data_IF_457753593034
#
_entry.id   IF_457753593034
#
_cell.length_a   1.000
_cell.length_b   1.000
_cell.length_c   1.000
_cell.angle_alpha   90.00
_cell.angle_beta   90.00
_cell.angle_gamma   90.00
#
_symmetry.space_group_name_H-M   'P 1'
#
loop_
_entity.id
_entity.type
_entity.pdbx_description
1 polymer ?
#
# COMPACT_ATOMS: atom_id res chain seq x y z
N UNK A 1 6.56 7.90 -39.11
CA UNK A 1 5.61 8.70 -37.92
C UNK A 1 4.85 7.29 -37.68
N UNK A 2 5.26 6.79 -36.40
CA UNK A 2 4.51 5.90 -35.47
C UNK A 2 2.60 6.56 -36.23
N UNK A 3 1.93 5.48 -36.61
CA UNK A 3 0.83 5.61 -36.92
C UNK A 3 -0.67 5.29 -35.77
N UNK A 4 0.15 4.84 -34.62
CA UNK A 4 -1.02 4.76 -33.56
C UNK A 4 -0.40 5.18 -32.28
N UNK A 5 -0.86 6.12 -31.51
CA UNK A 5 -0.65 5.83 -29.94
C UNK A 5 -1.01 4.93 -29.27
N UNK A 6 -0.21 4.65 -28.47
CA UNK A 6 -0.79 3.77 -27.27
C UNK A 6 -0.98 4.63 -25.54
N UNK A 7 -2.40 4.21 -25.18
CA UNK A 7 -2.40 5.06 -24.08
C UNK A 7 -2.30 3.64 -22.70
N UNK A 8 -1.45 3.86 -21.66
CA UNK A 8 -1.94 2.51 -20.89
C UNK A 8 -2.46 3.31 -19.92
N UNK A 9 -3.93 2.58 -19.30
CA UNK A 9 -4.61 2.31 -18.64
C UNK A 9 -4.31 1.72 -17.28
N UNK A 10 -3.48 1.26 -17.29
CA UNK A 10 -2.77 0.31 -16.15
C UNK A 10 -3.34 1.31 -14.71
N UNK A 11 -4.08 0.65 -13.50
CA UNK A 11 -4.17 1.52 -12.28
C UNK A 11 -3.13 1.24 -11.83
N UNK A 12 -2.31 2.31 -11.09
CA UNK A 12 -1.22 2.30 -10.09
C UNK A 12 -1.84 2.42 -8.96
N UNK A 13 -0.67 2.09 -7.71
CA UNK A 13 -1.28 1.64 -6.21
C UNK A 13 -1.51 3.01 -5.61
N UNK A 14 -0.66 3.90 -6.30
CA UNK A 14 -0.87 5.52 -5.72
C UNK A 14 -2.13 6.39 -6.03
N UNK A 15 -1.89 5.86 -7.61
CA UNK A 15 -3.71 6.46 -8.63
C UNK A 15 -4.61 6.06 -8.11
N UNK A 16 -4.33 5.02 -7.58
CA UNK A 16 -6.10 4.14 -6.96
C UNK A 16 -6.11 5.08 -5.65
N UNK A 17 -5.00 4.81 -4.76
CA UNK A 17 -5.21 5.61 -3.29
C UNK A 17 -5.88 6.96 -3.37
N UNK A 18 -5.46 8.05 -4.69
CA UNK A 18 -5.90 9.06 -4.63
C UNK A 18 -7.61 9.20 -5.43
N UNK A 19 -7.70 8.04 -6.41
CA UNK A 19 -9.45 7.44 -6.36
C UNK A 19 -10.05 7.23 -5.30
N UNK A 20 -9.57 6.15 -4.31
CA UNK A 20 -10.60 6.23 -3.07
C UNK A 20 -9.77 7.19 -2.28
N UNK A 21 -9.88 7.93 -2.22
CA UNK A 21 -9.77 9.38 -1.43
C UNK A 21 -10.55 9.64 -1.53
N UNK A 22 -11.05 10.00 -3.00
CA UNK A 22 -12.22 10.81 -3.56
C UNK A 22 -13.54 9.90 -2.56
N UNK A 23 -13.51 8.54 -2.98
CA UNK A 23 -14.40 8.15 -2.29
C UNK A 23 -15.19 8.08 -0.60
N UNK A 24 -13.36 7.78 -0.17
CA UNK A 24 -13.20 8.57 1.23
C UNK A 24 -14.17 9.32 1.91
N UNK A 25 -13.69 10.72 1.43
CA UNK A 25 -13.95 11.73 1.60
C UNK A 25 -15.45 12.35 0.87
N UNK A 26 -16.44 11.50 -0.10
CA UNK A 26 -17.19 12.15 -0.18
C UNK A 26 -18.05 11.10 0.47
N UNK A 27 -17.73 9.70 1.35
CA UNK A 27 -18.33 9.35 2.06
C UNK A 27 -18.96 10.29 3.61
N UNK A 28 -17.79 10.25 3.65
CA UNK A 28 -17.27 10.82 5.28
C UNK A 28 -17.81 12.39 5.31
N UNK A 29 -17.56 13.33 4.64
CA UNK A 29 -17.74 14.89 4.01
C UNK A 29 -18.50 14.91 2.54
N UNK A 30 -19.53 14.48 2.11
CA UNK A 30 -20.21 15.22 1.08
C UNK A 30 -20.07 16.15 0.84
N UNK A 31 -20.22 17.13 1.92
CA UNK A 31 -20.54 18.99 1.25
C UNK A 31 -18.95 19.65 0.91
N UNK A 32 -17.84 18.95 1.74
CA UNK A 32 -16.49 18.80 1.29
C UNK A 32 -16.07 18.89 -0.29
N UNK A 33 -16.35 17.43 -0.34
CA UNK A 33 -16.32 16.78 -2.11
C UNK A 33 -16.86 17.37 -2.51
N UNK A 34 -18.20 18.34 -2.82
CA UNK A 34 -18.82 18.69 -3.72
C UNK A 34 -18.11 19.81 -3.58
N UNK A 35 -17.70 20.45 -2.28
CA UNK A 35 -16.83 22.06 -2.72
C UNK A 35 -16.14 21.99 -3.37
N UNK A 36 -15.03 20.99 -3.56
CA UNK A 36 -14.38 20.92 -4.20
C UNK A 36 -14.52 20.09 -5.34
N UNK A 37 -15.70 19.75 -5.94
CA UNK A 37 -16.03 19.55 -7.27
C UNK A 37 -16.53 21.03 -8.16
N UNK A 38 -16.89 21.75 -7.28
CA UNK A 38 -17.70 23.44 -7.93
C UNK A 38 -16.16 23.84 -7.74
N UNK A 39 -15.28 24.01 -7.38
CA UNK A 39 -13.98 25.06 -7.23
C UNK A 39 -13.04 24.65 -8.50
N UNK A 40 -13.01 22.82 -8.72
CA UNK A 40 -12.10 22.60 -9.86
C UNK A 40 -13.02 22.71 -11.58
N UNK A 41 -14.77 22.93 -11.20
CA UNK A 41 -14.98 23.30 -12.21
C UNK A 41 -14.91 24.60 -12.99
N UNK A 42 -15.12 25.49 -11.98
CA UNK A 42 -14.77 26.98 -12.15
C UNK A 42 -13.32 27.31 -12.23
N UNK A 43 -12.68 26.72 -11.61
CA UNK A 43 -11.07 26.87 -12.24
C UNK A 43 -10.71 26.54 -13.71
N UNK A 44 -11.54 25.75 -13.85
CA UNK A 44 -11.77 25.38 -15.47
C UNK A 44 -12.40 25.96 -16.23
N UNK A 45 -13.41 26.72 -16.09
CA UNK A 45 -14.08 27.82 -16.21
C UNK A 45 -13.25 29.06 -16.94
N UNK A 46 -12.40 29.45 -15.42
CA UNK A 46 -12.03 30.51 -15.66
C UNK A 46 -10.64 30.39 -16.56
N UNK A 47 -10.01 29.36 -16.40
CA UNK A 47 -8.99 28.98 -17.19
C UNK A 47 -9.25 29.36 -18.81
N UNK A 48 -10.20 28.75 -18.94
CA UNK A 48 -10.63 28.38 -20.73
C UNK A 48 -11.42 30.01 -20.98
N UNK A 49 -11.63 30.77 -20.20
CA UNK A 49 -12.01 32.12 -20.74
C UNK A 49 -10.54 32.99 -20.47
N UNK A 50 -9.93 32.80 -19.72
CA UNK A 50 -8.59 33.25 -19.78
C UNK A 50 -8.06 33.08 -21.15
N UNK A 51 -7.65 32.12 -21.72
CA UNK A 51 -7.51 31.75 -22.86
C UNK A 51 -8.26 32.53 -23.97
N UNK A 52 -9.58 32.14 -23.87
CA UNK A 52 -10.86 33.23 -24.54
C UNK A 52 -10.10 34.65 -24.90
N UNK A 53 -10.01 35.18 -23.55
CA UNK A 53 -9.03 36.35 -23.95
C UNK A 53 -8.28 36.64 -23.98
N UNK A 54 -7.01 35.85 -24.01
CA UNK A 54 -5.89 36.03 -24.61
C UNK A 54 -5.81 35.59 -26.37
N UNK A 55 -6.98 35.03 -26.99
CA UNK A 55 -7.38 34.99 -28.25
C UNK A 55 -7.59 36.26 -28.76
N UNK A 56 -9.14 36.37 -27.83
CA UNK A 56 -9.56 37.91 -28.75
C UNK A 56 -8.54 39.16 -28.93
N UNK A 57 -7.40 39.37 -27.94
CA UNK A 57 -6.56 40.11 -27.94
C UNK A 57 -5.52 39.96 -29.11
N UNK A 58 -5.37 38.52 -29.26
CA UNK A 58 -4.41 38.36 -30.42
C UNK A 58 -5.11 38.47 -32.03
N UNK A 59 -6.77 38.42 -31.78
CA UNK A 59 -7.38 38.72 -33.07
C UNK A 59 -7.18 40.22 -33.19
N UNK A 60 -7.88 40.70 -32.55
CA UNK A 60 -8.15 42.20 -32.56
C UNK A 60 -6.83 42.97 -32.77
N UNK A 61 -5.56 42.57 -32.38
CA UNK A 61 -3.88 43.30 -32.95
C UNK A 61 -3.82 42.97 -33.58
N UNK A 62 -3.95 41.69 -34.45
CA UNK A 62 -4.14 41.06 -35.87
C UNK A 62 -4.62 41.93 -36.80
N UNK A 63 -6.07 41.90 -36.77
CA UNK A 63 -6.98 42.79 -37.76
C UNK A 63 -7.23 44.02 -37.41
N UNK A 64 -6.47 44.90 -36.81
CA UNK A 64 -6.51 46.30 -36.99
C UNK A 64 -5.41 46.69 -37.91
N UNK A 65 -6.36 47.45 -38.50
CA UNK A 65 -5.15 47.96 -39.87
C UNK A 65 -4.74 49.88 -39.71
N UNK A 66 -3.96 50.33 -39.85
CA UNK A 66 -3.92 51.57 -39.64
C UNK A 66 -2.81 51.71 -38.51
N UNK A 67 -2.77 52.88 -37.47
CA UNK A 67 -2.21 53.29 -36.43
C UNK A 67 -2.88 52.70 -35.27
N UNK A 68 -2.64 51.78 -34.17
CA UNK A 68 -2.96 51.58 -33.34
C UNK A 68 -3.46 52.03 -32.35
N UNK A 69 -2.51 53.38 -32.23
CA UNK A 69 -2.74 54.30 -31.15
C UNK A 69 -4.31 55.18 -31.38
N UNK A 70 -5.15 55.16 -32.57
CA UNK A 70 -5.69 55.97 -33.10
C UNK A 70 -7.55 55.27 -32.93
N UNK A 71 -7.08 53.97 -33.10
CA UNK A 71 -8.31 52.79 -32.81
C UNK A 71 -8.71 52.81 -31.55
N UNK A 72 -9.75 53.94 -31.35
CA UNK A 72 -10.78 54.02 -29.67
C UNK A 72 -10.94 52.77 -29.19
N UNK A 73 -12.04 52.04 -30.55
CA UNK A 73 -12.61 50.94 -30.38
C UNK A 73 -11.82 49.43 -29.52
N UNK A 74 -10.49 49.72 -30.14
CA UNK A 74 -9.72 48.61 -29.88
C UNK A 74 -9.51 48.74 -28.58
N UNK A 75 -8.78 50.19 -27.93
CA UNK A 75 -8.48 50.70 -27.10
C UNK A 75 -9.17 50.53 -25.73
N UNK A 76 -10.40 50.31 -25.92
CA UNK A 76 -11.71 50.10 -25.18
C UNK A 76 -11.18 48.62 -25.23
N UNK A 77 -11.35 48.05 -25.69
CA UNK A 77 -11.77 46.35 -26.10
C UNK A 77 -10.33 45.78 -25.30
N UNK A 78 -9.42 46.21 -25.12
CA UNK A 78 -8.07 45.75 -24.44
C UNK A 78 -8.18 46.65 -23.21
N UNK A 79 -8.65 47.53 -22.82
CA UNK A 79 -8.43 47.97 -21.51
C UNK A 79 -9.50 46.77 -20.30
N UNK A 80 -11.28 47.03 -21.84
CA UNK A 80 -12.09 45.73 -21.01
C UNK A 80 -11.46 44.33 -20.51
N UNK A 81 -10.65 43.65 -21.43
CA UNK A 81 -10.33 42.27 -21.76
C UNK A 81 -9.51 42.46 -20.15
N UNK A 82 -8.38 44.04 -20.17
CA UNK A 82 -7.60 43.60 -19.19
C UNK A 82 -7.94 43.22 -17.51
N UNK A 83 -9.04 44.02 -17.62
CA UNK A 83 -9.44 44.32 -16.85
C UNK A 83 -10.32 42.95 -16.32
N UNK A 84 -10.75 42.61 -17.01
CA UNK A 84 -11.72 41.05 -17.22
C UNK A 84 -10.66 40.04 -16.23
N UNK A 85 -9.52 40.08 -17.24
CA UNK A 85 -8.27 38.78 -16.97
C UNK A 85 -7.50 39.43 -16.10
N UNK A 86 -7.44 40.25 -15.04
CA UNK A 86 -6.97 40.90 -13.88
C UNK A 86 -7.89 40.12 -12.66
N UNK A 87 -9.80 40.70 -13.33
CA UNK A 87 -10.21 39.55 -12.29
C UNK A 87 -10.36 38.41 -12.04
N UNK A 88 -10.16 37.84 -12.81
CA UNK A 88 -10.31 36.56 -13.19
C UNK A 88 -9.04 35.60 -12.49
N UNK A 89 -7.66 36.60 -11.96
CA UNK A 89 -6.36 36.19 -12.07
C UNK A 89 -6.93 35.95 -10.44
N UNK A 90 -7.50 37.04 -9.79
CA UNK A 90 -7.39 37.55 -8.47
C UNK A 90 -8.23 36.39 -7.96
N UNK A 91 -9.36 35.71 -8.73
CA UNK A 91 -10.50 34.86 -8.67
C UNK A 91 -9.63 33.20 -8.29
N UNK A 92 -8.70 33.00 -9.62
CA UNK A 92 -7.87 32.02 -9.43
C UNK A 92 -7.26 31.88 -8.33
N UNK A 93 -6.16 33.09 -8.21
CA UNK A 93 -5.32 32.91 -6.84
C UNK A 93 -6.37 32.98 -5.41
N UNK A 94 -7.21 33.15 -5.52
CA UNK A 94 -8.61 32.81 -4.03
C UNK A 94 -8.60 31.30 -4.31
N UNK A 95 -9.54 30.60 -5.56
CA UNK A 95 -9.71 29.49 -5.32
C UNK A 95 -8.84 28.17 -5.23
N UNK A 96 -7.46 29.07 -5.44
CA UNK A 96 -6.00 27.55 -5.74
C UNK A 96 -5.82 27.74 -4.02
N UNK A 97 -5.77 28.59 -2.81
CA UNK A 97 -6.23 29.12 -1.18
C UNK A 97 -6.58 28.16 -0.73
N UNK A 98 -8.50 28.01 -1.63
CA UNK A 98 -9.59 27.25 -1.00
C UNK A 98 -9.26 25.94 -1.15
N UNK A 99 -8.83 25.59 -2.73
CA UNK A 99 -8.63 24.10 -3.29
C UNK A 99 -7.31 23.86 -2.12
N UNK A 100 -6.02 24.37 -2.25
CA UNK A 100 -5.26 23.78 -1.22
C UNK A 100 -5.83 23.59 0.83
N UNK A 101 -7.11 24.45 1.22
CA UNK A 101 -6.95 23.92 2.51
C UNK A 101 -8.17 22.90 2.31
N UNK A 102 -8.81 22.36 1.15
CA UNK A 102 -9.60 21.55 1.20
C UNK A 102 -8.80 20.59 1.04
N UNK A 103 -7.91 20.54 0.29
CA UNK A 103 -6.62 19.16 -0.41
C UNK A 103 -6.26 18.98 1.36
N UNK A 104 -6.08 20.02 1.85
CA UNK A 104 -4.89 19.52 3.45
C UNK A 104 -6.20 18.59 4.12
N UNK A 105 -7.42 18.82 4.47
CA UNK A 105 -8.33 18.57 5.11
C UNK A 105 -8.76 16.92 4.56
N UNK A 106 -8.48 16.81 3.25
CA UNK A 106 -8.89 15.53 1.76
C UNK A 106 -7.63 14.59 3.19
N UNK A 107 -6.44 14.86 2.88
CA UNK A 107 -5.22 14.39 3.22
C UNK A 107 -5.22 13.94 4.69
N UNK A 108 -6.11 14.08 5.65
CA UNK A 108 -6.59 13.80 6.89
C UNK A 108 -7.03 11.89 7.09
N UNK A 109 -7.91 11.99 5.35
CA UNK A 109 -8.23 10.04 5.38
C UNK A 109 -7.14 9.38 4.41
N UNK A 110 -6.36 10.18 4.13
CA UNK A 110 -5.60 9.24 3.02
C UNK A 110 -5.04 7.96 3.49
N UNK A 111 -4.90 7.61 5.53
CA UNK A 111 -4.61 6.40 5.26
C UNK A 111 -5.61 5.02 4.77
N UNK A 112 -6.85 5.37 4.80
CA UNK A 112 -7.67 5.03 4.77
C UNK A 112 -7.80 4.19 3.15
N UNK A 113 -7.88 5.68 2.26
CA UNK A 113 -7.33 4.93 0.90
C UNK A 113 -6.26 4.54 0.50
N UNK A 114 -5.05 4.59 1.29
CA UNK A 114 -4.04 3.90 0.96
C UNK A 114 -3.98 2.41 1.42
N UNK A 115 -4.54 2.26 2.71
CA UNK A 115 -5.21 0.36 3.02
C UNK A 115 -6.14 0.11 2.13
N UNK A 116 -7.06 0.95 1.51
CA UNK A 116 -7.67 0.44 0.64
C UNK A 116 -6.92 0.09 -1.28
N UNK A 117 -5.93 0.54 -1.59
CA UNK A 117 -5.14 0.49 -2.66
C UNK A 117 -4.65 -0.44 -2.34
N UNK A 118 -3.93 -0.72 -1.21
CA UNK A 118 -2.97 -1.95 -0.92
C UNK A 118 -4.20 -3.70 -0.77
N UNK A 119 -5.13 -3.35 -0.21
CA UNK A 119 -6.00 -4.59 -0.32
C UNK A 119 -6.65 -4.90 -1.91
N UNK A 120 -6.70 -3.75 -2.47
CA UNK A 120 -7.25 -4.16 -4.11
C UNK A 120 -5.86 -5.01 -4.69
N UNK A 121 -4.65 -4.33 -4.76
CA UNK A 121 -3.38 -5.03 -5.13
C UNK A 121 -2.84 -6.53 -4.41
N UNK A 122 -3.12 -6.37 -3.30
CA UNK A 122 -2.94 -7.98 -2.43
C UNK A 122 -4.24 -8.47 -3.31
N UNK A 123 -5.52 -8.49 -3.74
CA UNK A 123 -6.67 -9.52 -4.15
C UNK A 123 -6.60 -9.71 -5.27
N UNK A 124 -5.99 -8.56 -6.71
CA UNK A 124 -5.81 -8.47 -7.89
C UNK A 124 -4.41 -9.42 -8.20
N UNK A 125 -3.60 -9.39 -7.52
CA UNK A 125 -2.36 -10.12 -7.71
C UNK A 125 -1.97 -11.49 -7.80
N UNK A 126 -3.79 -12.06 -7.23
CA UNK A 126 -3.75 -13.49 -7.00
C UNK A 126 -4.33 -13.91 -8.38
N UNK A 127 -4.43 -13.30 -9.49
CA UNK A 127 -4.47 -13.76 -11.15
C UNK A 127 -2.97 -14.45 -11.23
N UNK A 128 -1.80 -14.06 -10.75
CA UNK A 128 -0.78 -14.96 -11.15
C UNK A 128 -0.71 -15.98 -10.81
N UNK A 129 -1.54 -16.38 -9.54
CA UNK A 129 -1.38 -17.69 -8.99
C UNK A 129 -2.11 -18.66 -9.79
N UNK A 130 -3.26 -17.92 -10.18
CA UNK A 130 -4.24 -18.75 -10.88
C UNK A 130 -5.30 -17.66 -11.73
N UNK A 131 -5.39 -18.05 -13.23
CA UNK A 131 -6.45 -17.13 -14.09
C UNK A 131 -7.97 -17.00 -13.41
N UNK A 132 -8.24 -18.64 -12.37
CA UNK A 132 -9.57 -18.21 -12.03
C UNK A 132 -9.88 -17.41 -10.89
N UNK A 133 -8.62 -16.65 -9.92
CA UNK A 133 -8.79 -15.72 -9.39
C UNK A 133 -8.58 -14.63 -9.74
N UNK A 134 -9.35 -13.97 -10.84
CA UNK A 134 -9.43 -12.44 -10.79
C UNK A 134 -10.65 -11.75 -10.53
N UNK A 135 -10.21 -10.41 -9.95
CA UNK A 135 -11.29 -9.64 -9.49
C UNK A 135 -11.60 -8.14 -10.10
N UNK A 136 -12.34 -7.78 -9.72
CA UNK A 136 -12.50 -6.78 -10.98
C UNK A 136 -12.64 -5.09 -9.88
N UNK A 137 -11.77 -4.35 -10.28
CA UNK A 137 -12.03 -3.15 -9.36
C UNK A 137 -13.50 -2.56 -9.09
N UNK A 138 -14.42 -3.05 -9.68
CA UNK A 138 -16.04 -2.81 -9.81
C UNK A 138 -16.35 -3.53 -8.36
N UNK A 139 -16.20 -4.81 -8.64
CA UNK A 139 -16.32 -5.74 -7.32
C UNK A 139 -15.51 -5.16 -6.20
N UNK A 140 -14.07 -4.82 -6.12
CA UNK A 140 -13.66 -3.83 -4.86
C UNK A 140 -14.19 -3.14 -4.61
N UNK A 141 -14.82 -2.08 -5.38
CA UNK A 141 -15.58 -1.05 -4.98
C UNK A 141 -16.91 -0.91 -4.22
N UNK A 142 -17.32 -2.14 -4.88
CA UNK A 142 -18.45 -2.24 -3.74
C UNK A 142 -18.13 -3.04 -2.42
N UNK A 143 -17.18 -3.65 -2.28
CA UNK A 143 -16.80 -4.03 -0.71
C UNK A 143 -16.21 -3.23 0.22
N UNK A 144 -15.02 -2.02 -0.83
CA UNK A 144 -14.93 -0.91 0.14
C UNK A 144 -15.56 0.40 0.28
N UNK A 145 -16.97 0.59 -0.49
CA UNK A 145 -18.01 1.05 0.28
C UNK A 145 -18.50 0.57 1.44
N UNK A 146 -19.37 -0.93 1.54
CA UNK A 146 -19.87 -1.44 2.21
C UNK A 146 -18.77 -1.58 3.66
N UNK A 147 -17.49 -1.91 3.49
CA UNK A 147 -16.75 -1.27 4.70
C UNK A 147 -17.06 0.04 5.63
N UNK A 148 -16.94 1.09 4.53
CA UNK A 148 -17.18 2.54 5.21
C UNK A 148 -18.52 2.54 5.78
N UNK A 149 -19.62 1.83 5.41
CA UNK A 149 -21.00 1.94 5.61
C UNK A 149 -20.94 1.04 7.38
N UNK A 150 -20.35 -0.25 7.06
CA UNK A 150 -20.42 -0.64 8.29
C UNK A 150 -19.07 -0.72 9.03
N UNK A 151 -18.07 0.19 8.81
CA UNK A 151 -17.18 0.50 9.78
C UNK A 151 -17.78 1.13 11.15
N UNK A 152 -17.15 1.08 12.34
CA UNK A 152 -17.94 1.29 13.93
C UNK A 152 -18.12 2.83 13.64
N UNK A 153 -18.85 3.44 14.10
CA UNK A 153 -18.96 5.51 14.08
C UNK A 153 -17.93 5.65 14.94
N UNK A 154 -17.13 6.73 15.47
CA UNK A 154 -16.21 7.14 16.53
C UNK A 154 -16.25 8.50 16.24
N UNK A 155 -16.48 9.35 17.08
CA UNK A 155 -16.21 11.04 17.10
C UNK A 155 -14.75 11.57 17.00
N UNK A 156 -13.83 10.61 17.21
CA UNK A 156 -12.57 10.58 17.48
C UNK A 156 -12.11 10.32 15.68
N UNK A 157 -11.45 11.71 15.05
CA UNK A 157 -11.67 11.29 13.44
C UNK A 157 -10.46 9.84 13.90
N UNK A 158 -9.34 10.24 14.50
CA UNK A 158 -8.08 8.67 14.27
C UNK A 158 -8.73 7.79 14.74
N UNK A 159 -9.92 7.19 15.31
CA UNK A 159 -10.35 6.02 15.89
C UNK A 159 -11.69 5.81 14.46
N UNK A 160 -12.40 6.80 14.26
CA UNK A 160 -13.00 6.72 13.15
C UNK A 160 -12.22 5.84 11.59
N UNK A 161 -11.08 6.63 11.62
CA UNK A 161 -10.19 5.82 10.30
C UNK A 161 -9.58 4.65 10.85
N UNK A 162 -9.50 4.20 12.35
CA UNK A 162 -8.78 2.72 12.49
C UNK A 162 -9.88 2.16 12.13
N UNK A 163 -11.08 2.07 12.11
CA UNK A 163 -12.11 1.12 12.37
C UNK A 163 -12.72 1.10 10.81
N UNK A 164 -12.64 1.88 10.17
CA UNK A 164 -12.60 1.82 8.63
C UNK A 164 -11.59 1.03 8.22
N UNK A 165 -10.11 1.24 8.79
CA UNK A 165 -9.14 0.46 8.09
C UNK A 165 -9.58 -1.04 8.30
N UNK A 166 -9.39 -0.98 9.90
CA UNK A 166 -9.87 -2.76 9.98
C UNK A 166 -11.16 -2.99 9.63
N UNK A 167 -12.18 -2.29 9.07
CA UNK A 167 -13.27 -3.03 8.42
C UNK A 167 -12.96 -3.26 7.03
N UNK A 168 -11.75 -2.54 6.40
CA UNK A 168 -12.25 -2.98 5.09
C UNK A 168 -10.94 -4.21 4.68
N UNK A 169 -10.20 -4.25 5.68
CA UNK A 169 -8.99 -5.71 6.01
C UNK A 169 -10.09 -6.64 5.76
N UNK A 170 -10.77 -6.85 6.99
CA UNK A 170 -11.64 -7.58 7.35
C UNK A 170 -12.78 -8.09 6.35
N UNK A 171 -13.56 -7.26 5.25
CA UNK A 171 -14.14 -7.75 4.01
C UNK A 171 -13.75 -8.14 3.23
N UNK A 172 -12.49 -7.55 2.78
CA UNK A 172 -11.57 -7.97 1.53
C UNK A 172 -11.09 -8.98 2.07
N UNK A 173 -10.48 -9.30 3.39
CA UNK A 173 -10.12 -10.39 3.34
C UNK A 173 -11.18 -11.73 3.14
N UNK A 174 -12.11 -11.56 3.89
CA UNK A 174 -13.56 -12.43 3.86
C UNK A 174 -13.53 -12.85 2.85
N UNK A 175 -14.07 -11.76 1.68
CA UNK A 175 -14.79 -11.84 0.53
C UNK A 175 -13.65 -12.68 -0.58
N UNK A 176 -11.83 -12.93 -0.32
CA UNK A 176 -11.37 -13.32 -0.91
C UNK A 176 -11.72 -14.92 -0.72
N UNK A 177 -11.59 -14.82 0.75
CA UNK A 177 -11.47 -16.02 1.21
C UNK A 177 -12.86 -17.15 1.13
N UNK A 178 -13.71 -16.57 0.39
CA UNK A 178 -14.61 -17.31 0.13
C UNK A 178 -14.46 -18.00 -1.11
N UNK A 179 -13.49 -17.53 -2.21
CA UNK A 179 -12.87 -17.96 -3.48
C UNK A 179 -11.71 -18.78 -3.14
N UNK A 180 -11.29 -18.71 -2.19
CA UNK A 180 -9.81 -19.54 -2.42
C UNK A 180 -10.17 -21.16 -2.01
N UNK A 181 -9.18 -22.56 -2.03
CA UNK A 181 -8.99 -23.42 -1.41
C UNK A 181 -8.43 -23.12 -0.36
N UNK A 182 -8.14 -24.21 0.87
CA UNK A 182 -8.16 -24.20 1.73
C UNK A 182 -6.76 -23.82 1.82
N UNK A 183 -5.55 -24.44 1.25
CA UNK A 183 -4.46 -24.45 1.09
C UNK A 183 -3.84 -23.05 0.75
N UNK A 184 -4.76 -21.82 -0.04
CA UNK A 184 -4.06 -20.97 -0.54
C UNK A 184 -4.27 -20.04 0.38
N UNK A 185 -5.40 -19.82 1.23
CA UNK A 185 -5.57 -18.96 2.49
C UNK A 185 -4.25 -18.47 2.82
N UNK A 186 -3.61 -19.11 3.56
CA UNK A 186 -2.48 -18.69 4.44
C UNK A 186 -1.51 -18.10 3.38
N UNK A 187 -1.40 -18.48 2.21
CA UNK A 187 -0.43 -18.09 1.22
C UNK A 187 -1.05 -16.46 1.18
N UNK A 188 -1.96 -16.31 0.68
CA UNK A 188 -3.09 -14.84 0.41
C UNK A 188 -2.78 -14.11 1.70
N UNK A 189 -2.95 -15.02 3.08
CA UNK A 189 -2.91 -13.97 4.20
C UNK A 189 -1.48 -13.15 4.00
N UNK A 190 -0.73 -14.22 4.46
CA UNK A 190 0.82 -13.87 4.19
C UNK A 190 1.69 -12.77 2.92
N UNK A 191 0.79 -12.84 2.21
CA UNK A 191 1.32 -12.15 0.98
C UNK A 191 0.28 -10.76 0.93
N UNK A 192 -0.75 -10.38 1.60
CA UNK A 192 -1.59 -9.19 2.36
C UNK A 192 -0.81 -8.64 3.47
N UNK A 193 -0.38 -9.32 4.46
CA UNK A 193 0.15 -8.86 5.90
C UNK A 193 1.86 -8.35 5.56
N UNK A 194 2.27 -8.85 3.67
CA UNK A 194 3.40 -8.42 3.46
C UNK A 194 3.21 -6.97 2.93
N UNK A 195 1.97 -7.06 2.17
CA UNK A 195 1.59 -5.52 1.49
C UNK A 195 1.10 -4.29 2.60
N UNK A 196 0.59 -4.94 3.50
CA UNK A 196 0.36 -4.08 4.69
C UNK A 196 1.76 -3.78 5.29
N UNK A 197 2.28 -4.43 5.41
CA UNK A 197 3.56 -4.27 5.94
C UNK A 197 4.80 -3.10 5.15
N UNK A 198 4.80 -3.11 3.96
CA UNK A 198 5.27 -2.82 3.04
C UNK A 198 4.83 -1.26 2.65
N UNK A 199 3.32 -1.17 2.79
CA UNK A 199 2.89 0.34 2.73
C UNK A 199 2.74 0.71 3.90
N UNK A 200 3.13 0.23 5.32
CA UNK A 200 3.48 0.85 6.54
C UNK A 200 5.26 1.51 6.39
N UNK A 201 5.99 1.01 5.68
CA UNK A 201 7.66 1.29 5.47
C UNK A 201 8.10 0.22 6.92
N UNK A 202 7.26 -0.69 7.43
CA UNK A 202 8.02 -1.79 8.25
C UNK A 202 8.67 -2.93 7.96
N UNK A 203 8.39 -3.11 6.43
CA UNK A 203 8.86 -4.58 5.90
C UNK A 203 10.62 -3.93 5.10
N UNK A 204 10.79 -4.70 5.52
CA UNK A 204 12.48 -4.86 4.48
C UNK A 204 12.27 -5.90 3.85
N UNK A 205 12.92 -5.47 2.58
CA UNK A 205 12.45 -6.42 1.56
C UNK A 205 13.49 -7.37 1.28
N UNK A 206 14.75 -6.79 1.43
CA UNK A 206 16.10 -8.05 1.65
C UNK A 206 15.42 -9.40 2.55
N UNK A 207 14.94 -8.89 3.77
CA UNK A 207 14.29 -10.21 4.58
C UNK A 207 13.37 -10.69 4.06
N UNK A 208 12.35 -10.15 3.17
CA UNK A 208 11.38 -10.74 2.55
C UNK A 208 12.06 -11.14 1.08
N UNK A 209 12.88 -11.18 0.47
CA UNK A 209 13.75 -12.08 -0.46
C UNK A 209 14.17 -13.01 -0.35
N UNK A 210 14.99 -13.02 0.81
CA UNK A 210 15.67 -13.93 1.89
C UNK A 210 14.96 -14.97 2.48
N UNK A 211 13.40 -14.85 3.06
CA UNK A 211 12.53 -15.43 3.37
C UNK A 211 12.07 -16.82 2.14
N UNK A 212 12.30 -16.15 0.80
CA UNK A 212 11.60 -16.47 -0.45
C UNK A 212 12.81 -17.63 -0.61
N UNK A 213 13.94 -17.14 -1.17
CA UNK A 213 14.51 -17.67 -1.72
C UNK A 213 16.01 -18.21 -1.16
N UNK A 214 16.24 -18.14 0.70
CA UNK A 214 17.33 -18.54 1.21
C UNK A 214 18.63 -17.71 0.56
N UNK A 215 19.35 -18.15 0.59
CA UNK A 215 20.96 -18.23 0.29
C UNK A 215 20.95 -18.66 -1.41
N UNK A 216 20.94 -17.86 -1.99
CA UNK A 216 21.09 -18.18 -3.64
C UNK A 216 23.15 -18.77 -3.91
N UNK A 217 23.56 -17.58 -3.31
CA UNK A 217 25.46 -17.80 -3.66
C UNK A 217 25.64 -19.32 -4.05
N UNK A 218 26.72 -19.37 -4.85
CA UNK A 218 27.43 -20.68 -5.00
C UNK A 218 28.87 -20.68 -4.55
N UNK A 219 28.95 -19.34 -3.77
CA UNK A 219 30.76 -19.07 -3.43
C UNK A 219 30.82 -20.57 -2.29
N UNK A 220 32.24 -20.80 -1.85
CA UNK A 220 32.86 -21.53 -0.87
C UNK A 220 32.45 -20.81 0.61
N UNK A 221 31.52 -21.49 1.18
CA UNK A 221 30.78 -21.37 2.14
C UNK A 221 31.79 -21.44 3.35
N UNK A 222 31.78 -21.47 4.64
CA UNK A 222 32.53 -21.68 5.56
C UNK A 222 31.72 -22.61 5.84
N UNK A 223 32.69 -24.12 6.09
CA UNK A 223 32.59 -25.23 6.12
C UNK A 223 31.87 -25.38 7.42
N UNK A 224 30.98 -26.62 7.27
CA UNK A 224 29.87 -26.73 8.38
C UNK A 224 30.74 -27.64 9.56
N UNK A 225 30.48 -27.06 10.58
CA UNK A 225 31.39 -27.37 12.05
C UNK A 225 30.67 -29.32 12.15
N UNK A 226 31.12 -30.23 12.66
CA UNK A 226 31.08 -31.41 12.84
C UNK A 226 29.89 -31.26 14.28
N UNK A 227 30.10 -30.12 15.06
CA UNK A 227 28.96 -30.56 16.15
C UNK A 227 27.54 -30.08 15.93
N UNK A 228 27.15 -29.22 14.85
CA UNK A 228 26.07 -28.68 14.14
C UNK A 228 25.54 -29.78 12.43
N UNK A 229 26.18 -31.06 13.23
CA UNK A 229 25.78 -32.54 11.80
C UNK A 229 24.34 -32.34 12.01
N UNK A 230 23.31 -31.70 13.08
CA UNK A 230 22.01 -31.93 12.99
C UNK A 230 21.42 -30.90 12.58
N UNK A 231 21.99 -29.88 11.78
CA UNK A 231 21.54 -28.63 11.31
C UNK A 231 21.27 -29.35 9.52
N UNK A 232 20.54 -29.17 8.46
CA UNK A 232 21.05 -29.66 7.02
C UNK A 232 21.68 -28.35 6.72
N UNK A 233 22.87 -28.80 5.61
CA UNK A 233 23.54 -28.30 4.69
C UNK A 233 22.76 -26.62 4.03
N UNK A 234 21.61 -26.94 4.03
CA UNK A 234 20.83 -25.43 3.28
C UNK A 234 20.47 -24.75 4.48
N UNK A 235 20.04 -25.29 5.21
CA UNK A 235 20.23 -24.01 6.61
C UNK A 235 20.94 -23.85 7.17
N UNK A 236 22.35 -24.59 7.05
CA UNK A 236 23.83 -23.88 7.26
C UNK A 236 24.16 -22.32 6.73
N UNK A 237 24.19 -23.04 5.15
CA UNK A 237 24.13 -21.89 3.75
C UNK A 237 23.24 -20.64 4.00
N UNK A 238 21.86 -20.90 4.88
CA UNK A 238 21.43 -19.87 4.67
C UNK A 238 21.67 -19.18 6.52
N UNK A 239 22.18 -19.79 7.11
CA UNK A 239 22.47 -19.20 8.48
C UNK A 239 23.59 -18.02 8.15
N UNK A 240 24.66 -18.41 7.06
CA UNK A 240 25.71 -17.56 7.48
C UNK A 240 25.27 -16.45 6.24
N UNK A 241 24.52 -16.18 5.25
CA UNK A 241 23.78 -14.85 4.88
C UNK A 241 22.94 -14.27 5.77
N UNK A 242 22.67 -14.62 6.50
CA UNK A 242 20.97 -14.43 8.02
C UNK A 242 22.16 -12.92 8.45
N UNK A 243 23.24 -13.72 8.87
CA UNK A 243 23.90 -12.91 9.51
C UNK A 243 25.10 -11.79 8.62
N UNK A 244 25.25 -12.10 7.32
CA UNK A 244 25.28 -10.68 6.59
C UNK A 244 24.13 -9.88 5.98
N UNK A 245 22.91 -10.51 6.27
CA UNK A 245 21.68 -9.82 5.62
C UNK A 245 21.17 -8.60 6.58
N UNK A 246 21.19 -8.42 8.11
CA UNK A 246 20.56 -7.33 8.86
C UNK A 246 21.68 -7.66 10.28
N UNK A 247 22.04 -6.23 10.49
CA UNK A 247 22.92 -5.89 11.59
C UNK A 247 22.16 -6.83 13.13
N UNK A 248 20.60 -6.92 12.87
CA UNK A 248 20.16 -7.59 13.81
C UNK A 248 20.49 -9.44 14.11
N UNK A 249 20.70 -9.72 12.97
CA UNK A 249 21.71 -11.23 13.23
C UNK A 249 23.05 -11.34 13.35
N UNK A 250 23.89 -10.01 13.43
CA UNK A 250 24.90 -10.21 13.83
C UNK A 250 25.21 -11.11 15.00
N UNK A 251 26.56 -12.10 14.97
CA UNK A 251 26.94 -12.78 15.87
C UNK A 251 25.78 -14.18 16.35
N UNK A 252 25.26 -14.30 14.93
CA UNK A 252 23.69 -15.47 15.44
C UNK A 252 24.82 -16.64 15.00
N UNK A 253 25.79 -16.54 14.08
CA UNK A 253 26.71 -17.82 14.04
C UNK A 253 27.63 -18.77 15.41
N UNK A 254 27.92 -17.47 15.53
CA UNK A 254 29.22 -17.34 16.92
C UNK A 254 28.21 -17.91 18.25
N UNK A 255 26.92 -17.61 18.46
CA UNK A 255 25.77 -18.03 19.44
C UNK A 255 25.54 -19.57 19.22
N UNK A 256 25.15 -19.80 17.97
CA UNK A 256 25.05 -21.10 18.00
C UNK A 256 26.20 -22.36 17.81
N UNK A 257 27.58 -21.55 17.82
CA UNK A 257 28.45 -22.08 17.94
C UNK A 257 28.91 -22.98 19.42
N UNK A 258 29.05 -21.76 20.01
CA UNK A 258 28.77 -21.58 21.34
C UNK A 258 27.95 -22.22 22.11
N UNK A 259 26.69 -22.12 22.16
CA UNK A 259 25.83 -22.65 22.89
C UNK A 259 24.89 -24.38 22.00
N UNK A 260 26.05 -24.83 20.60
CA UNK A 260 25.15 -25.80 20.32
C UNK A 260 24.48 -26.91 20.79
N UNK A 261 24.39 -27.32 21.63
CA UNK A 261 23.61 -28.42 22.41
C UNK A 261 22.35 -27.76 23.20
N UNK A 262 21.91 -26.20 23.40
CA UNK A 262 21.00 -25.52 23.57
C UNK A 262 20.26 -25.36 22.24
N UNK A 263 20.89 -25.02 21.16
CA UNK A 263 20.59 -24.93 19.77
C UNK A 263 19.42 -26.62 19.50
N UNK A 264 20.45 -26.80 19.69
CA UNK A 264 19.66 -28.45 19.53
C UNK A 264 18.98 -29.29 20.02
N UNK A 265 18.86 -28.91 21.62
CA UNK A 265 17.65 -28.79 22.41
C UNK A 265 16.50 -28.28 21.81
N UNK A 266 16.61 -27.46 21.43
CA UNK A 266 15.40 -26.48 20.78
C UNK A 266 15.09 -26.94 19.79
N UNK A 267 16.04 -26.81 18.55
CA UNK A 267 15.99 -27.62 16.98
C UNK A 267 14.67 -28.99 17.83
N UNK A 268 14.86 -29.80 17.75
CA UNK A 268 14.61 -31.50 18.38
C UNK A 268 12.76 -31.20 18.64
N UNK A 269 12.53 -29.78 19.42
CA UNK A 269 11.18 -29.55 19.88
C UNK A 269 10.17 -29.84 19.08
N UNK A 270 9.12 -30.23 19.20
CA UNK A 270 7.92 -30.04 18.12
C UNK A 270 7.77 -29.70 17.83
N UNK A 271 7.35 -27.98 18.91
CA UNK A 271 6.86 -26.31 18.83
C UNK A 271 7.41 -25.87 18.88
N UNK A 272 8.87 -25.65 18.15
CA UNK A 272 9.74 -24.58 18.73
C UNK A 272 9.36 -23.58 17.65
N UNK A 273 8.96 -23.00 16.81
CA UNK A 273 8.08 -21.68 16.84
C UNK A 273 7.05 -21.09 18.22
N UNK A 274 6.96 -21.47 18.66
CA UNK A 274 5.73 -21.21 20.15
C UNK A 274 7.30 -20.97 21.38
N UNK A 275 7.98 -21.39 21.17
CA UNK A 275 9.20 -21.90 22.26
C UNK A 275 9.86 -20.50 22.58
N UNK A 276 10.84 -20.01 23.11
CA UNK A 276 11.38 -18.88 23.09
C UNK A 276 12.93 -19.33 22.69
N UNK A 277 13.18 -18.85 21.83
CA UNK A 277 15.20 -18.98 21.21
C UNK A 277 16.02 -19.85 22.74
N UNK A 278 17.18 -20.35 22.84
CA UNK A 278 17.78 -20.60 23.81
C UNK A 278 18.80 -19.92 24.40
N UNK A 279 18.78 -18.63 23.41
CA UNK A 279 19.54 -17.56 24.54
C UNK A 279 18.68 -15.90 24.48
N UNK A 280 18.36 -15.61 25.58
CA UNK A 280 17.12 -14.54 26.03
C UNK A 280 17.39 -13.31 24.65
N UNK A 281 18.92 -12.93 24.62
CA UNK A 281 19.25 -11.65 23.54
C UNK A 281 18.37 -12.07 22.36
N UNK A 282 18.13 -12.75 21.21
CA UNK A 282 17.70 -13.20 20.32
C UNK A 282 15.96 -13.23 20.37
N UNK A 283 15.20 -13.03 21.90
CA UNK A 283 13.83 -12.93 21.61
C UNK A 283 13.69 -11.71 21.53
N UNK A 284 15.01 -10.63 22.55
CA UNK A 284 14.30 -9.49 22.89
C UNK A 284 14.94 -8.36 21.49
N UNK A 285 15.92 -8.96 20.57
CA UNK A 285 16.61 -8.03 19.57
C UNK A 285 15.64 -8.08 18.22
N UNK A 286 15.42 -9.41 18.17
CA UNK A 286 14.86 -9.68 16.81
C UNK A 286 13.20 -9.02 16.72
N UNK A 287 12.99 -8.50 15.48
CA UNK A 287 11.35 -7.83 15.35
C UNK A 287 10.57 -9.66 14.73
N UNK A 288 9.49 -9.76 14.82
CA UNK A 288 8.53 -10.68 14.82
C UNK A 288 8.71 -11.32 13.67
N UNK A 289 9.17 -10.32 12.50
CA UNK A 289 9.48 -10.92 11.15
C UNK A 289 10.71 -11.79 10.79
N UNK A 290 11.74 -10.97 11.50
CA UNK A 290 13.35 -11.52 12.06
C UNK A 290 13.33 -12.99 12.60
N UNK A 291 12.35 -13.24 13.47
CA UNK A 291 12.29 -14.22 14.21
C UNK A 291 11.51 -15.32 13.40
N UNK A 292 10.59 -15.03 12.52
CA UNK A 292 10.19 -16.10 11.04
C UNK A 292 11.58 -16.57 10.37
N UNK A 293 12.54 -15.37 10.51
CA UNK A 293 13.12 -15.98 9.12
C UNK A 293 14.24 -16.67 10.25
N UNK A 294 14.50 -16.80 10.92
CA UNK A 294 15.51 -17.71 11.69
C UNK A 294 15.01 -19.03 12.47
N UNK A 295 13.65 -19.09 11.99
CA UNK A 295 12.72 -20.17 12.50
C UNK A 295 12.63 -20.96 10.83
N UNK A 296 12.66 -20.29 9.72
CA UNK A 296 12.70 -20.77 8.37
C UNK A 296 14.25 -21.77 8.28
N UNK A 297 14.95 -20.71 8.72
CA UNK A 297 16.60 -21.35 8.48
C UNK A 297 17.13 -22.77 9.06
N UNK A 298 16.18 -22.90 10.53
CA UNK A 298 15.90 -24.46 11.28
C UNK A 298 15.36 -25.53 10.53
N UNK A 299 13.84 -25.25 10.04
CA UNK A 299 12.46 -25.90 10.42
C UNK A 299 11.61 -25.43 9.36
N UNK A 300 12.30 -25.35 7.68
CA UNK A 300 11.01 -25.24 6.90
C UNK A 300 9.73 -25.73 7.32
N UNK A 301 10.09 -27.39 7.82
CA UNK A 301 8.37 -27.90 8.11
C UNK A 301 7.64 -26.72 9.22
N UNK A 302 7.94 -26.10 10.11
CA UNK A 302 7.23 -25.45 10.88
C UNK A 302 6.73 -23.99 10.85
N UNK A 303 7.04 -23.57 9.35
CA UNK A 303 6.85 -22.38 8.76
C UNK A 303 5.91 -21.84 8.50
N UNK A 304 4.52 -22.99 7.94
CA UNK A 304 3.09 -22.83 7.79
C UNK A 304 2.62 -22.81 9.23
N UNK A 305 3.19 -23.00 10.32
CA UNK A 305 2.64 -22.93 11.66
C UNK A 305 3.20 -21.43 12.41
N UNK A 306 4.45 -21.11 12.02
CA UNK A 306 5.22 -20.04 12.67
C UNK A 306 4.57 -18.43 11.83
N UNK A 307 4.08 -18.42 10.60
CA UNK A 307 3.47 -17.84 9.70
C UNK A 307 2.18 -17.59 10.24
N UNK A 308 1.64 -18.60 11.21
CA UNK A 308 0.00 -18.21 11.66
C UNK A 308 0.36 -17.45 12.58
N UNK A 309 1.20 -17.67 13.31
CA UNK A 309 1.47 -17.22 14.68
C UNK A 309 2.19 -15.97 14.71
N UNK A 310 2.32 -15.50 13.51
CA UNK A 310 3.50 -14.22 12.85
C UNK A 310 2.07 -13.59 12.39
N UNK A 311 1.44 -13.43 11.76
CA UNK A 311 0.23 -13.45 11.07
C UNK A 311 -0.79 -12.96 12.82
N UNK A 312 -1.01 -14.09 13.06
CA UNK A 312 -2.01 -13.63 14.38
C UNK A 312 -1.74 -12.51 15.02
N UNK A 313 -0.52 -12.44 15.63
CA UNK A 313 0.65 -11.18 16.44
C UNK A 313 0.17 -9.95 15.76
N UNK A 314 0.40 -10.09 14.16
CA UNK A 314 0.49 -8.89 13.53
C UNK A 314 -0.61 -8.30 13.01
N UNK A 315 -1.73 -9.29 12.53
CA UNK A 315 -3.36 -8.65 12.76
C UNK A 315 -4.49 -9.08 13.50
N UNK A 316 -4.76 -10.34 13.72
CA UNK A 316 -4.95 -10.93 14.81
C UNK A 316 -5.98 -12.28 13.93
N UNK A 317 -6.08 -13.28 15.07
CA UNK A 317 -6.59 -14.87 14.97
C UNK A 317 -7.55 -14.85 13.64
N UNK A 318 -8.41 -14.44 13.28
CA UNK A 318 -9.22 -13.70 12.14
C UNK A 318 -8.70 -14.53 10.79
N UNK A 319 -7.43 -14.17 10.72
CA UNK A 319 -6.76 -14.12 9.51
C UNK A 319 -6.09 -15.14 9.34
N UNK A 320 -6.25 -16.16 10.47
CA UNK A 320 -5.50 -17.35 10.54
C UNK A 320 -6.43 -18.40 10.51
N UNK A 321 -7.55 -18.43 10.79
CA UNK A 321 -8.77 -18.95 10.88
C UNK A 321 -9.87 -18.89 9.71
N UNK A 322 -10.16 -20.25 9.12
CA UNK A 322 -10.86 -20.15 8.03
C UNK A 322 -12.18 -19.76 8.11
N UNK A 323 -12.53 -18.14 7.65
CA UNK A 323 -13.93 -18.38 7.65
C UNK A 323 -15.00 -19.52 7.45
N UNK A 324 -16.15 -19.12 8.04
CA UNK A 324 -16.98 -19.84 8.33
C UNK A 324 -17.91 -19.48 6.60
N UNK A 325 -18.24 -20.67 6.09
CA UNK A 325 -19.28 -20.23 4.83
C UNK A 325 -20.61 -20.60 6.06
N UNK A 326 -21.22 -19.26 6.09
CA UNK A 326 -22.24 -18.58 6.46
C UNK A 326 -23.41 -18.73 4.72
N UNK A 327 -24.41 -19.76 4.22
CA UNK A 327 -25.42 -19.91 3.60
C UNK A 327 -26.50 -19.10 4.01
N UNK A 328 -26.77 -18.32 3.36
CA UNK A 328 -28.16 -17.24 3.57
C UNK A 328 -29.11 -18.56 2.95
N UNK A 329 -29.87 -18.96 4.55
CA UNK A 329 -31.57 -19.87 3.81
C UNK A 329 -32.59 -19.12 2.86
#
# INVERSE_FOLDING_TARGET
MGKTVVINYAVTMSGLAEQLLGHVVGFELPELEKERQEIVQNMSDCHQMMKHLEDVILHELAVSKGSILDNQDLIQTLQTTKAKATEITITLEEAKKTAAQIEKSRQEYYSVAKRGSIMYFAMSSLRNISSMLEYSLASYLAIFQAALREARPDRILENRLKNVIEKITQLSYDYVCLGLFEKEKLMYTFHMTTMIMDGEGSLDREELEFFFMGNPALDQLREKPARLAWLPDSGWKDLQRLEELNASFRGILESILTAAEAWKTWYDLENLESMPFPEEKWNNKLSPFQKLLLIRVFRVDRVPTALKNFIARRLNEHYVQSPSLQYDT
#
